data_IF_706279927963
#
_entry.id   IF_706279927963
#
_cell.length_a   1.000
_cell.length_b   1.000
_cell.length_c   1.000
_cell.angle_alpha   90.00
_cell.angle_beta   90.00
_cell.angle_gamma   90.00
#
_symmetry.space_group_name_H-M   'P 1'
#
loop_
_entity.id
_entity.type
_entity.pdbx_description
1 polymer ?
#
# COMPACT_ATOMS: atom_id res chain seq x y z
N UNK A 1 -17.10 -4.00 2.15
CA UNK A 1 -16.26 -2.87 0.94
C UNK A 1 -16.94 -2.32 0.26
N UNK A 2 -17.84 -2.50 -0.25
CA UNK A 2 -19.33 -1.66 -1.29
C UNK A 2 -20.51 -1.93 -0.27
N UNK A 3 -20.97 -0.58 0.02
CA UNK A 3 -22.04 -0.22 0.88
C UNK A 3 -23.27 0.01 0.38
N UNK A 4 -23.91 -0.57 0.26
CA UNK A 4 -25.91 0.11 -0.47
C UNK A 4 -26.80 0.65 0.42
N UNK A 5 -27.79 1.00 0.12
CA UNK A 5 -28.72 1.40 0.49
C UNK A 5 -29.45 0.70 0.43
N UNK A 6 -30.35 0.05 2.10
CA UNK A 6 -31.04 -1.08 2.58
C UNK A 6 -32.13 -1.09 1.41
N UNK A 7 -32.56 -0.05 1.13
CA UNK A 7 -34.50 0.34 0.70
C UNK A 7 -33.83 0.63 -1.28
N UNK A 8 -32.95 0.03 -2.10
CA UNK A 8 -32.43 0.19 -3.13
C UNK A 8 -32.10 1.66 -3.24
N UNK A 9 -31.29 1.97 -3.86
CA UNK A 9 -30.81 3.20 -4.61
C UNK A 9 -29.61 3.44 -4.81
N UNK A 10 -28.39 4.27 -3.90
CA UNK A 10 -27.43 4.84 -4.28
C UNK A 10 -26.29 3.59 -3.68
N UNK A 11 -25.44 3.29 -4.15
CA UNK A 11 -23.69 2.66 -3.36
C UNK A 11 -23.12 3.02 -3.83
N UNK A 12 -21.75 3.19 -2.59
CA UNK A 12 -20.45 3.43 -2.75
C UNK A 12 -19.80 3.00 -2.02
N UNK A 13 -18.46 2.92 -2.58
CA UNK A 13 -16.84 2.18 -1.74
C UNK A 13 -16.37 2.85 -0.45
N UNK A 14 -16.28 1.66 0.22
CA UNK A 14 -15.62 2.30 1.41
C UNK A 14 -14.32 1.72 1.27
N UNK A 15 -13.53 3.09 2.43
CA UNK A 15 -11.89 2.67 2.22
C UNK A 15 -11.35 1.53 1.97
N UNK A 16 -11.70 0.07 2.87
CA UNK A 16 -11.20 -0.78 2.29
C UNK A 16 -11.45 -1.88 1.26
N UNK A 17 -12.28 -0.49 -0.10
CA UNK A 17 -12.62 -1.62 -0.92
C UNK A 17 -11.38 -1.25 -2.29
N UNK A 18 -10.60 -0.32 -1.64
CA UNK A 18 -9.06 -0.13 -2.42
C UNK A 18 -8.24 -0.84 -2.31
N UNK A 19 -7.95 -1.50 -0.67
CA UNK A 19 -6.80 -2.54 -0.91
C UNK A 19 -6.94 -3.58 -1.81
N UNK A 20 -8.37 -4.21 -1.69
CA UNK A 20 -8.92 -4.97 -1.88
C UNK A 20 -8.77 -5.29 -3.93
N UNK A 21 -9.55 -3.62 -4.23
CA UNK A 21 -8.87 -3.37 -5.87
C UNK A 21 -7.28 -3.69 -6.28
N UNK A 22 -6.59 -2.86 -5.31
CA UNK A 22 -5.23 -3.27 -5.84
C UNK A 22 -4.91 -4.51 -5.84
N UNK A 23 -5.20 -5.50 -4.72
CA UNK A 23 -4.59 -6.88 -4.43
C UNK A 23 -4.99 -7.31 -5.74
N UNK A 24 -6.15 -7.31 -6.04
CA UNK A 24 -6.77 -7.67 -7.31
C UNK A 24 -6.43 -7.31 -8.59
N UNK A 25 -6.51 -6.02 -8.89
CA UNK A 25 -5.00 -5.84 -10.21
C UNK A 25 -3.86 -5.77 -10.27
N UNK A 26 -3.27 -5.95 -9.11
CA UNK A 26 -1.50 -6.28 -8.89
C UNK A 26 -1.03 -7.45 -8.37
N UNK A 27 -1.49 -7.85 -7.78
CA UNK A 27 -1.65 -9.02 -6.82
C UNK A 27 -1.27 -10.48 -7.96
N UNK A 28 -1.37 -10.80 -8.98
CA UNK A 28 -1.36 -11.87 -9.68
C UNK A 28 0.20 -12.21 -10.49
N UNK A 29 0.82 -12.98 -9.98
CA UNK A 29 1.93 -13.48 -10.00
C UNK A 29 2.09 -14.47 -9.39
N UNK A 30 3.80 -14.33 -8.78
CA UNK A 30 5.04 -15.07 -7.97
C UNK A 30 4.63 -14.11 -6.82
N UNK A 31 4.31 -14.68 -5.56
CA UNK A 31 4.24 -13.30 -4.05
C UNK A 31 5.77 -14.34 -3.82
N UNK A 32 6.24 -13.44 -3.52
CA UNK A 32 7.94 -12.88 -3.00
C UNK A 32 7.96 -13.14 -1.66
N UNK A 33 8.19 -13.71 -0.85
CA UNK A 33 8.77 -13.26 0.53
C UNK A 33 9.59 -12.79 0.92
N UNK A 34 9.53 -11.07 1.00
CA UNK A 34 10.60 -10.26 1.38
C UNK A 34 11.25 -10.34 3.49
N UNK A 35 12.44 -10.37 3.38
CA UNK A 35 13.11 -10.32 4.84
C UNK A 35 12.89 -8.66 4.74
N UNK A 36 11.76 -8.87 6.33
CA UNK A 36 11.77 -6.75 6.69
C UNK A 36 11.80 -6.78 8.21
N UNK A 37 12.68 -5.98 8.15
CA UNK A 37 12.67 -5.35 9.75
C UNK A 37 11.93 -3.77 9.73
N UNK A 38 11.80 -3.46 10.90
CA UNK A 38 10.55 -2.65 11.02
C UNK A 38 10.55 -2.30 12.86
N UNK A 39 10.42 -1.07 12.63
CA UNK A 39 10.10 -0.36 13.95
C UNK A 39 9.07 -1.34 14.51
N UNK A 40 8.48 -1.15 15.81
CA UNK A 40 7.86 -2.22 16.71
C UNK A 40 7.17 -0.96 17.33
N UNK A 41 5.71 -1.33 18.01
CA UNK A 41 4.68 -0.96 19.15
C UNK A 41 4.24 -1.91 19.79
N UNK A 42 4.01 -1.69 20.77
CA UNK A 42 2.91 -2.57 21.79
C UNK A 42 1.22 -2.17 21.55
N UNK A 43 0.68 -2.64 21.48
CA UNK A 43 -0.79 -2.76 21.23
C UNK A 43 -1.73 -3.06 22.50
N UNK A 44 -3.01 -3.14 22.96
CA UNK A 44 -3.31 -3.52 23.95
C UNK A 44 -3.68 -4.90 24.43
N UNK A 45 -3.59 -5.71 23.15
CA UNK A 45 -3.75 -7.13 23.10
C UNK A 45 -2.58 -8.04 22.43
N UNK A 46 -1.49 -7.24 21.87
CA UNK A 46 -0.22 -7.79 21.91
C UNK A 46 1.22 -7.03 22.22
N UNK A 47 2.36 -7.83 21.66
CA UNK A 47 3.97 -6.84 22.09
C UNK A 47 4.40 -7.49 21.03
N UNK A 48 5.10 -6.37 20.62
CA UNK A 48 6.43 -6.32 19.34
C UNK A 48 5.62 -6.36 18.00
N UNK A 49 4.93 -5.47 17.97
CA UNK A 49 4.13 -5.54 16.44
C UNK A 49 4.66 -4.47 15.55
N UNK A 50 4.99 -5.23 14.41
CA UNK A 50 5.72 -4.36 13.57
C UNK A 50 4.93 -3.03 13.07
N UNK A 51 5.72 -1.70 13.06
CA UNK A 51 4.62 -0.65 12.53
C UNK A 51 4.78 -0.56 11.14
N UNK A 52 5.43 -1.56 10.19
CA UNK A 52 5.52 -1.76 8.68
C UNK A 52 5.44 -3.37 8.05
N UNK A 53 4.19 -3.74 7.75
CA UNK A 53 4.28 -4.87 6.79
C UNK A 53 4.24 -4.55 5.36
N UNK A 54 5.01 -5.59 4.50
CA UNK A 54 4.83 -5.53 3.35
C UNK A 54 5.09 -6.93 2.24
N UNK A 55 4.66 -7.05 1.68
CA UNK A 55 4.58 -8.16 0.41
C UNK A 55 4.81 -7.89 -1.01
N UNK A 56 5.66 -8.36 -1.65
CA UNK A 56 5.96 -8.02 -3.31
C UNK A 56 5.41 -9.84 -4.02
N UNK A 57 5.19 -9.18 -5.09
CA UNK A 57 4.28 -9.85 -6.62
C UNK A 57 5.27 -9.65 -7.59
N UNK A 58 5.40 -10.55 -7.97
CA UNK A 58 6.32 -10.64 -9.29
C UNK A 58 5.43 -11.08 -10.05
N UNK A 59 5.39 -10.21 -11.00
CA UNK A 59 4.34 -10.53 -12.60
C UNK A 59 5.32 -10.56 -13.65
N UNK A 60 5.59 -12.04 -14.00
CA UNK A 60 6.33 -12.94 -15.15
C UNK A 60 6.13 -12.02 -16.89
N UNK A 61 4.71 -12.27 -17.24
CA UNK A 61 4.05 -11.92 -18.28
C UNK A 61 3.97 -10.02 -18.70
N UNK A 62 4.32 -9.67 -17.66
CA UNK A 62 4.02 -8.03 -17.52
C UNK A 62 5.49 -7.69 -17.28
N UNK A 63 6.44 -8.55 -17.07
CA UNK A 63 7.55 -7.93 -16.48
C UNK A 63 7.45 -6.96 -14.93
N UNK A 64 6.69 -7.40 -13.94
CA UNK A 64 6.34 -6.17 -13.36
C UNK A 64 6.77 -6.68 -12.04
N UNK A 65 7.13 -5.47 -10.92
CA UNK A 65 6.92 -5.99 -9.53
C UNK A 65 6.03 -5.00 -8.68
N UNK A 66 5.10 -5.67 -7.54
CA UNK A 66 4.41 -4.76 -7.37
C UNK A 66 4.57 -4.96 -5.85
N UNK A 67 5.05 -4.09 -5.08
CA UNK A 67 5.12 -3.96 -3.31
C UNK A 67 4.09 -3.27 -2.93
N UNK A 68 3.41 -4.23 -2.26
CA UNK A 68 2.38 -3.26 -1.00
C UNK A 68 3.34 -3.17 0.22
N UNK A 69 2.55 -2.28 0.84
CA UNK A 69 3.36 -1.86 2.21
C UNK A 69 2.12 -1.28 2.94
N UNK A 70 1.59 -1.39 4.04
CA UNK A 70 1.56 -0.94 4.95
C UNK A 70 1.95 -0.19 6.19
N UNK A 71 1.78 1.20 6.62
CA UNK A 71 2.64 1.63 7.45
C UNK A 71 1.26 1.83 8.62
N UNK A 72 1.21 1.40 10.00
CA UNK A 72 0.30 1.36 10.81
C UNK A 72 0.90 2.02 11.99
N UNK A 73 1.83 2.84 12.05
CA UNK A 73 2.00 3.85 13.09
C UNK A 73 1.17 5.27 12.64
N UNK A 74 0.36 5.43 13.75
CA UNK A 74 -0.80 6.79 14.00
C UNK A 74 0.23 8.12 14.20
N UNK A 75 1.29 7.90 14.21
CA UNK A 75 2.31 9.30 14.46
C UNK A 75 3.39 9.22 13.34
N UNK A 76 3.93 8.61 12.87
CA UNK A 76 5.15 8.60 12.11
C UNK A 76 5.23 8.06 11.19
N UNK A 77 6.01 8.96 9.56
CA UNK A 77 5.80 8.72 8.56
C UNK A 77 7.51 7.47 8.45
N UNK A 78 7.17 6.61 7.90
CA UNK A 78 8.48 5.86 7.85
C UNK A 78 9.16 5.61 6.54
N UNK A 79 10.17 5.80 6.45
CA UNK A 79 10.97 5.48 5.24
C UNK A 79 11.27 3.78 5.33
N UNK A 80 10.60 3.44 3.94
CA UNK A 80 10.84 1.84 3.71
C UNK A 80 12.14 2.29 2.60
N UNK A 81 12.99 1.10 2.81
CA UNK A 81 14.12 0.76 2.26
C UNK A 81 14.15 -0.41 1.39
N UNK A 82 14.05 -0.85 0.32
CA UNK A 82 13.87 -1.91 -0.46
C UNK A 82 15.28 -2.51 -1.35
N UNK A 83 16.26 -3.52 -1.61
CA UNK A 83 17.13 -4.12 -2.24
C UNK A 83 16.25 -4.65 -2.78
N UNK A 84 16.63 -4.09 -4.56
CA UNK A 84 15.58 -4.49 -5.60
C UNK A 84 16.69 -4.77 -6.64
N UNK A 85 17.77 -4.75 -6.13
CA UNK A 85 18.72 -5.21 -7.29
C UNK A 85 18.94 -6.76 -8.15
N UNK A 86 18.44 -7.36 -7.36
CA UNK A 86 17.74 -8.75 -8.72
C UNK A 86 16.81 -8.76 -9.57
N UNK A 87 16.11 -7.04 -9.90
CA UNK A 87 15.04 -6.79 -10.91
C UNK A 87 16.22 -5.48 -11.73
N UNK A 88 16.91 -5.98 -11.80
CA UNK A 88 18.06 -5.13 -12.90
C UNK A 88 17.23 -4.40 -13.76
N UNK A 89 17.42 -3.29 -14.21
CA UNK A 89 16.47 -2.43 -15.07
C UNK A 89 15.10 -2.00 -15.11
N UNK A 90 15.00 -2.27 -14.33
CA UNK A 90 13.11 -2.06 -13.54
C UNK A 90 12.94 -0.44 -13.04
N UNK A 91 12.41 0.07 -13.10
CA UNK A 91 12.12 1.85 -13.11
C UNK A 91 10.64 1.68 -12.15
N UNK A 92 10.61 2.94 -11.70
CA UNK A 92 9.80 3.17 -10.96
C UNK A 92 8.41 3.29 -11.78
N UNK A 93 7.08 2.64 -11.92
CA UNK A 93 5.94 3.12 -13.08
C UNK A 93 5.23 4.33 -11.82
N UNK A 94 5.21 3.69 -10.60
CA UNK A 94 3.94 4.73 -9.87
C UNK A 94 4.04 4.43 -8.49
N UNK A 95 3.52 5.45 -7.35
CA UNK A 95 3.51 5.17 -6.04
C UNK A 95 1.66 5.76 -5.80
N UNK A 96 1.12 5.01 -5.29
CA UNK A 96 -0.43 4.52 -5.18
C UNK A 96 -0.65 4.31 -3.28
N UNK A 97 -1.24 5.74 -2.91
CA UNK A 97 -1.15 5.63 -1.33
C UNK A 97 -2.73 5.88 -1.25
N UNK A 98 -3.24 5.72 -0.41
CA UNK A 98 -4.59 5.66 0.37
C UNK A 98 -3.99 5.90 1.94
N UNK A 99 -4.82 7.10 2.49
CA UNK A 99 -4.22 7.64 3.58
C UNK A 99 -5.24 8.65 3.84
N UNK A 100 -5.44 9.02 5.26
CA UNK A 100 -6.66 9.90 5.66
C UNK A 100 -6.06 10.41 7.18
N UNK A 101 -6.21 11.36 7.15
CA UNK A 101 -5.69 11.80 8.66
C UNK A 101 -6.65 12.01 9.99
N UNK A 102 -7.72 11.40 9.66
CA UNK A 102 -9.05 11.07 10.52
C UNK A 102 -9.02 9.88 9.90
N UNK A 103 -8.89 9.16 11.07
CA UNK A 103 -8.93 7.32 11.51
C UNK A 103 -10.22 6.98 11.35
N UNK A 104 -10.97 8.22 11.58
CA UNK A 104 -12.86 7.79 11.78
C UNK A 104 -13.37 8.04 10.38
N UNK A 105 -12.66 8.96 9.70
CA UNK A 105 -13.03 8.76 8.34
C UNK A 105 -14.10 8.01 7.56
N UNK A 106 -14.99 8.54 6.76
CA UNK A 106 -15.56 6.93 5.89
C UNK A 106 -16.16 7.55 4.71
N UNK A 107 -15.82 7.03 3.87
CA UNK A 107 -16.81 7.01 2.55
C UNK A 107 -18.06 6.75 2.96
N UNK A 108 -18.93 7.86 1.91
CA UNK A 108 -20.54 7.85 2.01
C UNK A 108 -21.29 8.27 0.47
N UNK A 109 -22.13 7.84 0.49
CA UNK A 109 -22.98 8.45 -0.83
C UNK A 109 -22.62 10.04 -0.95
N UNK A 110 -22.65 10.73 -0.08
CA UNK A 110 -22.76 12.15 -0.53
C UNK A 110 -21.03 12.45 -0.53
N UNK A 111 -20.31 11.97 -0.25
CA UNK A 111 -18.89 12.05 0.45
C UNK A 111 -17.82 10.93 0.25
N UNK A 112 -17.16 10.80 -0.97
CA UNK A 112 -16.38 9.69 -1.37
C UNK A 112 -14.90 10.13 -1.45
N UNK A 113 -14.71 11.02 -0.51
CA UNK A 113 -13.53 11.89 -0.50
C UNK A 113 -12.04 11.00 -0.07
N UNK A 114 -11.82 9.85 0.31
CA UNK A 114 -10.87 8.91 0.84
C UNK A 114 -10.81 8.19 -0.55
N UNK A 115 -9.73 8.58 -1.43
CA UNK A 115 -9.69 7.94 -2.12
C UNK A 115 -7.72 7.58 -2.64
N UNK A 116 -7.44 6.33 -3.11
CA UNK A 116 -6.04 6.31 -3.88
C UNK A 116 -6.18 7.74 -4.22
N UNK A 117 -4.54 7.70 -4.34
CA UNK A 117 -4.05 8.48 -5.55
C UNK A 117 -2.23 8.62 -5.76
N UNK A 118 -1.89 9.12 -7.03
CA UNK A 118 -0.63 8.86 -6.97
C UNK A 118 0.24 9.49 -6.24
N UNK A 119 1.61 9.40 -6.00
CA UNK A 119 2.06 10.56 -5.24
C UNK A 119 3.76 10.35 -5.77
N UNK A 120 4.50 11.45 -5.46
CA UNK A 120 6.09 11.42 -5.49
C UNK A 120 6.66 11.18 -4.39
N UNK A 121 6.58 10.06 -3.96
CA UNK A 121 7.42 9.15 -3.04
C UNK A 121 8.31 8.64 -2.62
N UNK A 122 8.67 8.15 -3.88
CA UNK A 122 9.76 7.17 -3.80
C UNK A 122 10.61 7.37 -5.20
N UNK A 123 12.00 6.91 -4.72
CA UNK A 123 12.76 6.69 -5.40
C UNK A 123 13.72 5.63 -5.56
N UNK A 124 14.43 5.72 -6.72
CA UNK A 124 14.88 3.96 -7.04
C UNK A 124 16.05 4.45 -7.49
N UNK A 125 17.01 4.26 -6.94
CA UNK A 125 18.96 4.87 -6.85
C UNK A 125 20.03 3.33 -7.09
N UNK A 126 20.11 3.14 -8.27
CA UNK A 126 21.39 2.04 -7.98
C UNK A 126 20.67 0.63 -7.35
N UNK A 127 19.57 0.02 -7.69
CA UNK A 127 19.03 -0.81 -7.36
C UNK A 127 18.63 -0.96 -6.28
N UNK A 128 18.12 0.53 -5.32
CA UNK A 128 18.10 0.25 -3.76
C UNK A 128 16.85 1.62 -4.01
N UNK A 129 15.39 0.91 -3.84
CA UNK A 129 13.99 1.96 -3.69
C UNK A 129 13.99 2.34 -2.49
N UNK A 130 13.84 3.44 -2.09
CA UNK A 130 13.13 4.46 -1.19
C UNK A 130 11.82 4.74 -1.22
N UNK A 131 11.43 4.10 -0.36
CA UNK A 131 9.87 5.13 -0.01
C UNK A 131 9.46 5.81 1.12
N UNK A 132 8.87 6.49 1.38
CA UNK A 132 8.17 7.46 2.02
C UNK A 132 6.51 6.66 2.56
N UNK A 133 6.47 6.27 3.45
CA UNK A 133 5.54 5.20 3.93
C UNK A 133 5.24 6.73 4.90
N UNK A 134 3.79 7.52 4.62
CA UNK A 134 3.36 8.78 5.72
C UNK A 134 2.28 7.48 7.14
N UNK A 135 2.44 7.88 7.72
CA UNK A 135 1.38 7.23 8.61
C UNK A 135 0.20 6.66 8.68
N UNK A 136 0.11 5.69 9.31
CA UNK A 136 -1.59 5.22 8.81
C UNK A 136 -1.96 4.96 7.40
N UNK A 137 -1.17 4.94 6.64
CA UNK A 137 -0.80 4.80 4.93
C UNK A 137 -1.00 3.50 4.79
N UNK A 138 -1.88 2.86 3.61
CA UNK A 138 -1.74 1.60 2.57
C UNK A 138 -0.80 2.21 1.22
N UNK A 139 0.31 1.85 1.05
CA UNK A 139 0.77 1.85 -0.61
C UNK A 139 1.03 0.55 -1.48
N UNK A 140 0.86 1.20 -2.54
CA UNK A 140 1.23 0.18 -3.83
C UNK A 140 2.23 0.74 -4.62
N UNK A 141 2.94 0.12 -4.46
CA UNK A 141 4.88 0.48 -5.58
C UNK A 141 4.93 -0.57 -6.15
N UNK A 142 4.75 0.38 -7.62
CA UNK A 142 4.78 -0.71 -8.73
C UNK A 142 5.91 -0.35 -9.81
N UNK A 143 6.56 -1.21 -10.33
CA UNK A 143 8.39 -0.87 -10.88
C UNK A 143 8.13 -2.02 -12.14
N UNK A 144 8.37 -2.16 -13.24
CA UNK A 144 8.85 -2.72 -14.71
C UNK A 144 9.49 -2.24 -15.18
N UNK A 145 10.15 -2.77 -16.22
CA UNK A 145 10.58 -2.62 -17.61
C UNK A 145 10.98 -1.42 -18.14
#
# INVERSE_FOLDING_TARGET
PIMTDPNGGAAWKQTIYYPYLHASKYGRGIALQPVLSSPKHDTKDFTDVNDVESIAVYNEEKEEVTIFAVNRNLKDDITLTCDIRSFNNYRLIEHIVLECDDMKAVNSVKNESILPKNVDRSELNDGVLQVMLNKASWNVIRLGK
#
